data_IF_776324397555
#
_entry.id   IF_776324397555
#
_cell.length_a   1.000
_cell.length_b   1.000
_cell.length_c   1.000
_cell.angle_alpha   90.00
_cell.angle_beta   90.00
_cell.angle_gamma   90.00
#
_symmetry.space_group_name_H-M   'P 1'
#
loop_
_entity.id
_entity.type
_entity.pdbx_description
1 polymer ?
#
# COMPACT_ATOMS: atom_id res chain seq x y z
N UNK A 1 21.78 19.72 -9.60
CA UNK A 1 21.26 19.48 -8.23
C UNK A 1 20.50 19.95 -8.40
N UNK A 2 19.01 19.62 -8.83
CA UNK A 2 17.57 19.99 -8.51
C UNK A 2 17.08 20.33 -7.14
N UNK A 3 16.42 21.51 -7.29
CA UNK A 3 15.94 22.26 -6.28
C UNK A 3 14.66 21.77 -5.49
N UNK A 4 14.67 20.40 -5.44
CA UNK A 4 13.34 19.49 -5.20
C UNK A 4 13.82 18.96 -3.81
N UNK A 5 14.97 18.98 -2.89
CA UNK A 5 15.41 17.66 -2.76
C UNK A 5 15.07 18.20 -0.64
N UNK A 6 14.01 18.81 -0.22
CA UNK A 6 13.63 18.43 1.09
C UNK A 6 12.20 19.07 0.96
N UNK A 7 11.02 18.51 0.80
CA UNK A 7 9.69 19.75 1.36
C UNK A 7 9.77 19.31 2.97
N UNK A 8 9.65 20.79 3.26
CA UNK A 8 9.13 20.73 4.94
C UNK A 8 8.82 19.58 5.20
N UNK A 9 8.38 19.52 6.55
CA UNK A 9 7.68 18.63 7.25
C UNK A 9 6.30 18.45 7.44
N UNK A 10 5.24 17.27 6.89
CA UNK A 10 4.12 17.48 6.48
C UNK A 10 3.37 18.28 8.04
N UNK A 11 2.45 18.71 7.67
CA UNK A 11 1.22 19.34 8.41
C UNK A 11 0.90 17.83 9.20
N UNK A 12 0.49 17.99 10.40
CA UNK A 12 0.27 16.84 11.49
C UNK A 12 -1.16 16.49 11.23
N UNK A 13 -1.85 17.53 10.67
CA UNK A 13 -3.75 17.11 10.40
C UNK A 13 -4.06 16.10 9.67
N UNK A 14 -4.72 15.53 10.70
CA UNK A 14 -5.37 14.21 9.58
C UNK A 14 -7.10 14.47 8.64
N UNK A 15 -7.00 15.66 8.77
CA UNK A 15 -8.57 16.14 8.26
C UNK A 15 -9.86 16.25 9.20
N UNK A 16 -9.39 15.81 10.49
CA UNK A 16 -10.20 16.03 11.57
C UNK A 16 -10.18 17.15 12.34
N UNK A 17 -11.18 18.39 12.66
CA UNK A 17 -11.12 19.65 13.06
C UNK A 17 -11.94 19.65 13.99
N UNK A 18 -11.89 18.82 15.10
CA UNK A 18 -12.71 18.65 16.40
C UNK A 18 -11.32 19.11 17.72
N UNK A 19 -11.62 20.16 18.50
CA UNK A 19 -10.83 20.31 19.83
C UNK A 19 -11.21 19.52 20.93
N UNK A 20 -10.97 18.83 21.44
CA UNK A 20 -11.67 18.60 22.68
C UNK A 20 -11.27 19.60 24.20
N UNK A 21 -12.53 19.79 25.24
CA UNK A 21 -12.44 20.86 25.73
C UNK A 21 -11.85 20.64 26.80
N UNK A 22 -11.51 19.34 27.42
CA UNK A 22 -10.66 18.99 28.56
C UNK A 22 -9.25 19.28 28.38
N UNK A 23 -8.67 18.66 27.44
CA UNK A 23 -7.16 18.92 26.37
C UNK A 23 -6.69 20.27 25.96
N UNK A 24 -7.78 20.80 25.14
CA UNK A 24 -7.70 22.12 24.42
C UNK A 24 -6.74 21.50 23.71
N UNK A 25 -6.66 20.08 23.20
CA UNK A 25 -6.30 19.83 22.09
C UNK A 25 -6.72 19.05 20.65
N UNK A 26 -6.51 19.43 19.96
CA UNK A 26 -7.56 18.79 18.51
C UNK A 26 -7.47 17.08 18.56
N UNK A 27 -8.48 16.65 18.47
CA UNK A 27 -8.95 14.97 18.37
C UNK A 27 -8.52 14.18 17.62
N UNK A 28 -7.69 14.83 16.45
CA UNK A 28 -6.94 13.76 15.18
C UNK A 28 -5.47 14.02 15.15
N UNK A 29 -5.24 15.70 15.64
CA UNK A 29 -3.66 15.59 15.35
C UNK A 29 -2.56 16.12 16.88
N UNK A 30 -3.69 16.41 17.92
CA UNK A 30 -3.29 16.31 19.24
C UNK A 30 -2.16 17.94 19.03
N UNK A 31 -2.45 18.45 18.33
CA UNK A 31 -2.13 20.56 17.91
C UNK A 31 -2.89 21.04 18.52
N UNK A 32 -2.66 22.02 19.83
CA UNK A 32 -4.00 23.21 19.94
C UNK A 32 -3.93 23.93 19.00
N UNK A 33 -5.07 24.85 19.17
CA UNK A 33 -5.80 25.71 18.43
C UNK A 33 -4.39 26.69 17.49
N UNK A 34 -3.41 27.24 18.63
CA UNK A 34 -2.55 28.46 18.20
C UNK A 34 -1.66 27.44 17.22
N UNK A 35 -0.97 26.32 17.35
CA UNK A 35 0.04 25.62 16.65
C UNK A 35 -1.35 25.51 15.41
N UNK A 36 -2.26 24.92 15.01
CA UNK A 36 -3.14 25.21 13.90
C UNK A 36 -2.98 26.56 13.04
N UNK A 37 -3.45 27.40 14.17
CA UNK A 37 -3.84 28.50 13.68
C UNK A 37 -2.34 29.34 13.00
N UNK A 38 -1.03 29.46 13.24
CA UNK A 38 0.04 29.85 13.14
C UNK A 38 1.28 28.77 11.85
N UNK A 39 0.33 27.49 12.10
CA UNK A 39 1.17 26.93 10.99
C UNK A 39 1.73 26.88 9.82
N UNK A 40 0.61 27.41 8.65
CA UNK A 40 1.25 28.44 7.32
C UNK A 40 2.19 29.43 7.57
N UNK A 41 2.63 30.05 8.42
CA UNK A 41 3.82 31.03 8.77
C UNK A 41 5.01 30.21 10.25
N UNK A 42 4.46 29.20 10.25
CA UNK A 42 5.98 28.92 11.49
C UNK A 42 6.66 28.88 10.90
N UNK A 43 8.10 28.85 11.83
CA UNK A 43 9.45 28.54 11.54
C UNK A 43 9.66 26.88 11.57
N UNK A 44 10.84 26.77 10.88
CA UNK A 44 11.24 25.34 10.83
C UNK A 44 11.64 24.63 12.11
N UNK A 45 11.92 25.11 13.20
CA UNK A 45 12.20 25.31 14.83
C UNK A 45 10.95 24.59 15.08
N UNK A 46 10.13 25.90 15.48
CA UNK A 46 8.34 25.70 15.40
C UNK A 46 7.99 24.13 15.39
N UNK A 47 7.81 23.81 14.04
CA UNK A 47 7.32 22.64 13.42
C UNK A 47 8.07 21.74 14.32
N UNK A 48 9.16 21.67 13.71
CA UNK A 48 10.22 20.29 14.63
C UNK A 48 9.42 20.26 16.31
N UNK A 49 9.64 21.44 17.00
CA UNK A 49 8.77 21.16 18.52
C UNK A 49 7.85 20.79 18.35
N UNK A 50 7.01 21.20 17.68
CA UNK A 50 5.09 20.66 17.89
C UNK A 50 5.48 19.25 17.25
N UNK A 51 5.94 19.00 16.15
CA UNK A 51 6.03 17.37 16.06
C UNK A 51 6.53 16.60 16.97
N UNK A 52 7.94 16.69 17.78
CA UNK A 52 8.01 16.40 18.54
C UNK A 52 7.70 16.16 19.76
N UNK A 53 6.56 16.90 20.04
CA UNK A 53 5.45 16.59 21.51
C UNK A 53 4.73 16.25 20.64
N UNK A 54 4.04 15.48 19.48
CA UNK A 54 2.77 15.00 19.17
C UNK A 54 2.73 13.58 19.59
N UNK A 55 3.93 13.17 20.23
CA UNK A 55 3.57 11.27 20.64
C UNK A 55 3.23 11.07 21.67
N UNK A 56 3.67 12.00 22.77
CA UNK A 56 3.18 12.36 23.99
C UNK A 56 1.53 12.44 24.26
N UNK A 57 1.83 13.60 23.56
CA UNK A 57 0.02 14.05 23.75
C UNK A 57 -0.69 13.14 22.96
N UNK A 58 -0.50 12.57 21.74
CA UNK A 58 -1.21 11.84 21.18
C UNK A 58 -1.92 10.43 21.86
N UNK A 59 -0.22 9.85 22.45
CA UNK A 59 -0.69 9.17 23.90
C UNK A 59 -1.45 8.97 25.18
N UNK A 60 -1.54 10.47 25.07
CA UNK A 60 -2.35 11.16 26.33
C UNK A 60 -3.59 11.04 26.13
N UNK A 61 -4.06 11.21 24.78
CA UNK A 61 -5.24 11.77 24.33
C UNK A 61 -6.17 10.06 23.67
N UNK A 62 -5.30 8.83 23.92
CA UNK A 62 -5.98 7.78 23.47
C UNK A 62 -5.95 7.72 22.11
N UNK A 63 -5.00 8.69 21.11
CA UNK A 63 -5.11 8.54 19.72
C UNK A 63 -4.54 7.25 19.08
N UNK A 64 -5.33 6.44 18.51
CA UNK A 64 -4.49 5.28 17.79
C UNK A 64 -3.90 5.42 16.80
N UNK A 65 -4.54 6.28 15.69
CA UNK A 65 -3.70 6.90 14.50
C UNK A 65 -2.79 7.99 14.88
N UNK A 66 -2.20 8.31 14.23
CA UNK A 66 -1.13 9.77 13.67
C UNK A 66 -0.21 9.80 12.34
N UNK A 67 -0.59 10.92 12.11
CA UNK A 67 0.21 11.12 10.83
C UNK A 67 2.17 11.32 10.85
N UNK A 68 2.31 10.97 10.42
CA UNK A 68 4.06 10.73 10.44
C UNK A 68 4.45 12.41 9.44
N UNK A 69 5.31 12.71 9.89
CA UNK A 69 6.09 14.06 9.33
C UNK A 69 6.60 13.76 7.72
N UNK A 70 6.64 12.23 7.83
CA UNK A 70 7.15 11.98 6.31
C UNK A 70 6.61 11.92 4.72
N UNK A 71 7.39 12.99 4.25
CA UNK A 71 7.09 13.63 2.50
C UNK A 71 8.15 13.27 1.98
N UNK A 72 8.02 12.90 0.32
CA UNK A 72 9.03 13.00 -0.80
C UNK A 72 10.15 11.87 -0.32
N UNK A 73 11.63 12.36 -0.24
CA UNK A 73 12.65 11.45 -0.53
C UNK A 73 12.61 10.91 1.22
N UNK A 74 11.99 11.69 2.26
CA UNK A 74 11.92 11.18 3.19
C UNK A 74 10.86 9.52 3.68
N UNK A 75 9.77 9.86 3.07
CA UNK A 75 8.82 8.43 3.24
C UNK A 75 9.51 7.41 2.09
N UNK A 76 10.11 7.89 0.91
CA UNK A 76 11.20 6.67 0.14
C UNK A 76 12.27 6.56 1.42
N UNK A 77 12.64 7.07 1.54
CA UNK A 77 13.96 6.56 2.56
C UNK A 77 13.67 5.61 3.66
N UNK A 78 12.42 5.99 4.34
CA UNK A 78 12.03 5.54 5.77
C UNK A 78 10.87 3.88 5.12
N UNK A 79 10.49 4.34 4.03
CA UNK A 79 9.76 3.31 3.62
C UNK A 79 10.69 1.58 2.74
N UNK A 80 12.22 2.43 2.26
CA UNK A 80 13.10 1.23 2.04
C UNK A 80 13.93 0.92 2.93
N UNK A 81 14.38 1.57 4.24
CA UNK A 81 15.00 1.08 4.98
C UNK A 81 14.27 0.04 5.73
N UNK A 82 13.25 0.28 6.47
CA UNK A 82 12.33 -0.89 6.60
C UNK A 82 12.14 -1.73 5.84
N UNK A 83 11.74 -1.87 4.88
CA UNK A 83 11.72 -3.39 4.23
C UNK A 83 13.17 -4.06 4.27
N UNK A 84 13.96 -3.22 3.57
CA UNK A 84 15.60 -3.59 3.26
C UNK A 84 16.17 -3.85 4.65
N UNK A 85 15.99 -3.07 5.46
CA UNK A 85 17.45 -3.64 6.80
C UNK A 85 16.76 -3.76 7.88
N UNK A 86 15.34 -3.36 8.04
CA UNK A 86 14.77 -4.13 9.17
C UNK A 86 13.65 -5.03 9.08
N UNK A 87 13.98 -5.22 7.68
CA UNK A 87 13.22 -6.72 7.71
C UNK A 87 11.42 -7.08 7.95
N UNK A 88 11.37 -5.67 7.65
CA UNK A 88 9.48 -5.37 7.53
C UNK A 88 8.78 -5.87 6.73
N UNK A 89 7.82 -6.58 6.66
CA UNK A 89 6.71 -6.71 5.74
C UNK A 89 6.00 -5.37 4.93
N UNK A 90 6.07 -5.49 3.89
CA UNK A 90 4.87 -4.66 3.08
C UNK A 90 3.60 -5.36 2.24
N UNK A 91 2.44 -4.84 3.41
CA UNK A 91 1.15 -5.48 2.33
C UNK A 91 0.67 -4.70 1.64
N UNK A 92 0.23 -4.75 -0.03
CA UNK A 92 -0.47 -3.90 -1.03
C UNK A 92 -1.65 -4.57 -1.44
N UNK A 93 -2.99 -4.06 -1.21
CA UNK A 93 -4.13 -4.95 -1.78
C UNK A 93 -5.29 -3.99 -0.93
N UNK A 94 -6.04 -5.04 -0.76
CA UNK A 94 -7.57 -4.96 -0.30
C UNK A 94 -7.57 -6.39 0.55
N UNK A 95 -8.57 -6.17 1.68
CA UNK A 95 -9.06 -7.24 2.66
C UNK A 95 -9.11 -8.72 1.29
N UNK A 96 -8.94 -9.89 1.24
CA UNK A 96 -8.59 -11.02 0.95
C UNK A 96 -8.15 -11.11 -0.52
N UNK A 97 -7.45 -9.57 -1.07
CA UNK A 97 -6.62 -9.97 -2.04
C UNK A 97 -5.95 -9.13 -1.75
N UNK A 98 -4.13 -9.66 -2.10
CA UNK A 98 -2.77 -8.83 -1.25
C UNK A 98 -1.83 -9.28 -2.12
N UNK A 99 -0.70 -8.58 -2.26
CA UNK A 99 0.81 -8.96 -2.60
C UNK A 99 1.59 -8.72 -1.12
N UNK A 100 2.17 -9.18 -0.26
CA UNK A 100 3.27 -9.08 0.55
C UNK A 100 4.39 -9.31 0.26
N UNK A 101 5.10 -8.57 0.27
CA UNK A 101 6.76 -8.12 0.32
C UNK A 101 6.97 -8.43 1.70
N UNK A 102 7.92 -9.70 1.50
CA UNK A 102 8.94 -9.87 2.32
C UNK A 102 9.89 -10.31 2.43
N UNK A 103 11.40 -10.02 2.89
CA UNK A 103 12.53 -10.11 2.19
C UNK A 103 13.24 -11.15 3.48
N UNK A 104 13.51 -12.68 3.10
CA UNK A 104 13.88 -13.15 4.03
C UNK A 104 15.02 -13.34 4.08
N UNK A 105 15.76 -13.79 5.24
CA UNK A 105 16.73 -13.45 5.63
C UNK A 105 18.24 -13.78 5.19
N UNK A 106 18.96 -12.90 4.71
CA UNK A 106 19.84 -13.59 3.82
C UNK A 106 19.98 -13.33 2.15
N UNK A 107 18.39 -13.22 1.81
CA UNK A 107 18.60 -12.49 0.45
C UNK A 107 18.74 -11.43 0.21
N UNK A 108 18.92 -11.26 -1.00
CA UNK A 108 19.57 -9.42 -1.56
C UNK A 108 18.77 -8.57 -1.54
N UNK A 109 18.18 -7.47 -1.16
CA UNK A 109 17.41 -6.20 -1.39
C UNK A 109 17.94 -5.14 -1.91
N UNK A 110 17.84 -4.69 -3.53
CA UNK A 110 18.17 -3.71 -3.89
C UNK A 110 17.00 -2.68 -3.89
N UNK A 111 18.07 -1.34 -3.60
CA UNK A 111 16.84 -0.29 -3.52
C UNK A 111 17.36 0.91 -4.61
N UNK A 112 16.85 1.29 -5.07
CA UNK A 112 17.36 2.68 -5.77
C UNK A 112 16.05 3.69 -5.70
N UNK A 113 16.25 5.05 -5.62
CA UNK A 113 15.50 6.12 -4.90
C UNK A 113 16.01 7.28 -6.52
N UNK A 114 14.89 7.93 -6.94
CA UNK A 114 15.84 9.05 -7.90
C UNK A 114 13.79 9.27 -8.25
N UNK A 115 13.94 10.61 -8.69
CA UNK A 115 13.11 11.34 -9.70
C UNK A 115 11.51 11.25 -8.51
N UNK A 116 11.52 11.13 -7.44
CA UNK A 116 10.63 10.77 -6.14
C UNK A 116 9.56 9.41 -6.46
N UNK A 117 10.62 8.79 -6.84
CA UNK A 117 10.25 7.24 -7.27
C UNK A 117 11.52 6.62 -6.12
N UNK A 118 10.71 5.49 -5.60
CA UNK A 118 11.44 4.03 -4.82
C UNK A 118 11.15 3.18 -5.85
N UNK A 119 11.72 2.60 -6.03
CA UNK A 119 12.38 0.95 -6.72
C UNK A 119 13.11 0.06 -5.62
N UNK A 120 12.03 -0.83 -5.30
CA UNK A 120 12.88 -1.93 -4.56
C UNK A 120 12.58 -3.29 -5.58
N UNK A 121 13.63 -4.50 -5.41
CA UNK A 121 13.99 -6.23 -5.95
C UNK A 121 14.28 -6.56 -5.01
N UNK A 122 13.81 -7.64 -5.43
CA UNK A 122 14.38 -9.26 -4.90
C UNK A 122 13.79 -10.26 -5.71
N UNK A 123 14.47 -11.14 -5.21
CA UNK A 123 14.57 -12.46 -6.27
C UNK A 123 13.47 -12.76 -6.92
N UNK A 124 12.17 -12.72 -6.21
CA UNK A 124 10.92 -13.15 -6.99
C UNK A 124 9.94 -11.72 -6.71
N UNK A 125 10.54 -10.71 -6.57
CA UNK A 125 9.28 -9.69 -6.27
C UNK A 125 10.15 -8.48 -6.71
N UNK A 126 9.26 -7.16 -6.96
CA UNK A 126 9.11 -6.04 -6.93
C UNK A 126 8.66 -4.88 -6.94
N UNK A 127 9.43 -3.85 -6.27
CA UNK A 127 8.43 -2.64 -5.72
C UNK A 127 8.56 -1.00 -6.43
N UNK A 128 7.19 -0.47 -7.05
CA UNK A 128 7.91 0.88 -7.49
C UNK A 128 6.63 1.56 -5.83
N UNK A 129 7.38 2.36 -5.47
CA UNK A 129 6.02 3.45 -4.91
C UNK A 129 6.73 5.30 -5.24
N UNK A 130 5.66 5.72 -5.68
CA UNK A 130 5.56 7.20 -5.80
C UNK A 130 5.49 8.56 -4.78
N UNK A 131 6.17 9.14 -4.69
CA UNK A 131 5.77 10.12 -3.34
C UNK A 131 5.58 11.17 -3.40
N UNK A 132 3.88 10.92 -3.95
CA UNK A 132 3.05 12.03 -4.46
C UNK A 132 2.87 13.28 -2.80
N UNK A 133 2.62 14.01 -3.48
CA UNK A 133 2.12 15.16 -2.45
C UNK A 133 0.91 14.76 -1.13
N UNK A 134 0.34 13.89 -2.05
CA UNK A 134 -0.77 13.40 -1.09
C UNK A 134 -0.81 11.81 -0.25
N UNK A 135 0.32 11.73 -0.87
CA UNK A 135 0.97 10.33 -0.16
C UNK A 135 1.28 10.61 1.43
N UNK A 136 0.69 9.80 2.38
CA UNK A 136 0.57 10.16 3.34
C UNK A 136 0.77 8.88 4.55
N UNK A 137 1.88 8.90 5.36
CA UNK A 137 2.16 7.67 6.23
C UNK A 137 1.78 8.02 7.48
N UNK A 138 1.19 6.90 8.14
CA UNK A 138 0.23 7.04 9.67
C UNK A 138 0.89 5.66 10.68
N UNK A 139 1.03 6.48 11.26
CA UNK A 139 1.31 4.79 12.35
C UNK A 139 -0.04 4.65 13.27
N UNK A 140 -0.25 3.24 13.53
CA UNK A 140 -1.23 2.95 13.75
C UNK A 140 -1.19 1.70 14.96
N UNK A 141 -1.32 2.64 15.96
CA UNK A 141 -0.95 1.64 17.62
C UNK A 141 -2.34 0.45 17.70
N UNK A 142 -1.97 -0.62 18.05
CA UNK A 142 -2.72 -1.61 17.75
C UNK A 142 -3.32 -2.31 19.16
N UNK A 143 -4.04 -2.37 20.04
CA UNK A 143 -3.49 -2.65 20.98
C UNK A 143 -3.02 -3.94 21.68
N UNK A 144 -3.43 -5.35 20.79
CA UNK A 144 -3.21 -6.66 20.79
C UNK A 144 -2.20 -6.74 19.87
N UNK A 145 -1.33 -5.97 18.72
CA UNK A 145 -0.30 -6.38 17.77
C UNK A 145 0.77 -5.22 17.78
N UNK A 146 1.53 -5.54 17.24
CA UNK A 146 2.90 -4.10 17.19
C UNK A 146 2.23 -3.21 16.10
N UNK A 147 2.78 -1.93 16.59
CA UNK A 147 2.56 -0.44 15.79
C UNK A 147 3.22 -0.85 13.94
N UNK A 148 2.02 -0.69 13.66
CA UNK A 148 2.35 -0.65 11.95
C UNK A 148 2.19 0.62 11.24
N UNK A 149 2.86 0.57 10.22
CA UNK A 149 2.77 2.13 8.89
C UNK A 149 2.55 2.25 8.47
N UNK A 150 0.85 2.72 7.98
CA UNK A 150 -0.04 3.02 6.84
C UNK A 150 0.55 3.99 5.86
N UNK A 151 0.57 3.63 5.03
CA UNK A 151 0.87 4.44 3.59
C UNK A 151 -0.45 4.43 3.25
N UNK A 152 -1.09 5.65 2.68
CA UNK A 152 -2.49 6.49 2.43
C UNK A 152 -3.05 7.32 1.46
N UNK A 153 -3.61 7.41 0.98
CA UNK A 153 -4.15 8.83 0.06
C UNK A 153 -5.84 8.96 0.32
N UNK A 154 -5.39 10.13 0.00
CA UNK A 154 -7.39 10.71 0.35
C UNK A 154 -8.37 9.97 -0.46
N UNK A 155 -9.33 9.36 -0.27
CA UNK A 155 -10.44 9.02 -0.71
C UNK A 155 -10.69 9.53 -2.55
N UNK A 156 -10.67 10.23 -2.68
CA UNK A 156 -10.60 11.42 -3.98
C UNK A 156 -9.30 10.63 -4.83
N UNK A 157 -8.51 10.23 -4.86
CA UNK A 157 -7.37 9.90 -5.14
C UNK A 157 -7.14 8.09 -5.63
N UNK A 158 -8.49 7.46 -5.11
CA UNK A 158 -8.47 5.73 -5.04
C UNK A 158 -8.67 6.11 -6.47
N UNK A 159 -8.91 4.97 -6.63
CA UNK A 159 -8.88 4.29 -8.33
C UNK A 159 -9.96 4.68 -8.78
N UNK A 160 -10.07 4.73 -10.04
CA UNK A 160 -11.49 5.44 -10.54
C UNK A 160 -12.00 4.00 -11.57
N UNK A 161 -13.55 3.78 -11.50
CA UNK A 161 -14.22 2.99 -12.30
C UNK A 161 -13.39 1.54 -12.49
N UNK A 162 -13.28 0.34 -11.28
CA UNK A 162 -12.39 -0.60 -10.99
C UNK A 162 -13.48 -1.35 -12.01
N UNK A 163 -12.97 -2.73 -12.79
CA UNK A 163 -13.42 -3.78 -13.14
C UNK A 163 -14.17 -4.79 -12.12
N UNK A 164 -15.19 -5.02 -12.20
CA UNK A 164 -16.08 -5.63 -11.43
C UNK A 164 -16.17 -7.46 -12.43
N UNK A 165 -15.26 -8.02 -13.61
CA UNK A 165 -15.44 -8.70 -14.04
C UNK A 165 -14.18 -8.95 -14.66
N UNK A 166 -13.71 -10.35 -14.89
CA UNK A 166 -12.36 -10.44 -16.05
C UNK A 166 -11.90 -9.88 -17.33
N UNK A 167 -10.92 -8.55 -17.10
CA UNK A 167 -11.12 -7.68 -18.01
C UNK A 167 -9.67 -7.44 -18.68
N UNK A 168 -9.57 -7.43 -19.85
CA UNK A 168 -8.24 -7.85 -20.40
C UNK A 168 -7.51 -6.15 -20.43
N UNK A 169 -6.48 -5.74 -19.86
CA UNK A 169 -6.13 -4.67 -19.68
C UNK A 169 -4.78 -4.25 -21.05
N UNK A 170 -4.78 -5.04 -22.08
CA UNK A 170 -3.54 -4.84 -22.73
C UNK A 170 -2.26 -4.95 -22.37
N UNK A 171 -0.59 -4.86 -23.04
CA UNK A 171 0.26 -5.18 -22.54
C UNK A 171 0.43 -4.49 -21.53
N UNK A 172 1.70 -4.75 -20.90
CA UNK A 172 2.05 -4.37 -19.41
C UNK A 172 3.69 -3.60 -20.36
N UNK A 173 3.41 -2.66 -20.23
CA UNK A 173 4.66 -1.98 -20.54
C UNK A 173 5.69 -1.28 -18.97
N UNK A 174 4.74 -1.28 -17.87
CA UNK A 174 5.40 -1.08 -16.74
C UNK A 174 5.94 -1.94 -15.99
N UNK A 175 6.27 -3.11 -16.37
CA UNK A 175 6.77 -4.07 -16.01
C UNK A 175 8.11 -3.83 -15.09
N UNK A 176 8.04 -4.15 -13.78
CA UNK A 176 9.26 -4.52 -12.73
C UNK A 176 10.54 -5.48 -13.42
N UNK A 177 9.26 -6.46 -12.84
CA UNK A 177 9.86 -7.95 -13.38
C UNK A 177 10.37 -7.88 -14.72
N UNK A 178 11.13 -8.63 -15.10
CA UNK A 178 11.57 -8.99 -16.39
C UNK A 178 10.43 -10.39 -17.21
N UNK A 179 10.27 -11.37 -16.22
CA UNK A 179 9.20 -12.11 -16.72
C UNK A 179 8.15 -11.88 -17.22
N UNK A 180 7.99 -12.45 -18.37
CA UNK A 180 6.66 -12.07 -19.45
C UNK A 180 5.89 -10.12 -19.43
N UNK A 181 7.15 -9.68 -19.40
CA UNK A 181 7.69 -7.87 -19.32
C UNK A 181 6.94 -7.73 -20.96
N UNK A 182 6.07 -6.70 -21.06
CA UNK A 182 5.06 -6.98 -22.15
C UNK A 182 3.89 -7.70 -22.44
N UNK A 183 3.75 -8.50 -21.80
CA UNK A 183 2.96 -9.84 -21.78
C UNK A 183 1.12 -8.81 -21.55
N UNK A 184 -0.13 -9.88 -22.02
CA UNK A 184 -1.02 -9.35 -21.54
C UNK A 184 -1.27 -9.18 -20.01
N UNK A 185 -2.13 -8.19 -19.81
CA UNK A 185 -2.54 -8.04 -18.42
C UNK A 185 -4.14 -8.31 -18.47
N UNK A 186 -4.62 -8.79 -17.36
CA UNK A 186 -5.78 -9.13 -17.08
C UNK A 186 -6.69 -8.70 -15.37
N UNK A 187 -7.25 -8.19 -15.65
CA UNK A 187 -7.45 -7.20 -14.40
C UNK A 187 -9.00 -8.74 -13.63
N UNK A 188 -8.56 -9.21 -12.48
CA UNK A 188 -9.44 -10.38 -12.02
C UNK A 188 -10.66 -9.54 -11.74
N UNK A 189 -11.19 -8.12 -11.85
CA UNK A 189 -12.21 -8.11 -11.84
C UNK A 189 -13.22 -8.11 -10.10
N UNK A 190 -12.03 -7.57 -9.21
CA UNK A 190 -12.11 -7.48 -7.62
C UNK A 190 -13.33 -6.01 -7.42
N UNK A 191 -13.39 -5.61 -8.26
CA UNK A 191 -14.02 -4.11 -8.33
C UNK A 191 -13.98 -3.30 -7.33
N UNK A 192 -12.63 -3.35 -6.64
CA UNK A 192 -12.12 -1.86 -5.47
C UNK A 192 -11.77 -1.20 -6.19
N UNK A 193 -11.85 0.27 -5.66
CA UNK A 193 -11.29 1.13 -5.41
C UNK A 193 -9.83 1.67 -5.11
N UNK A 194 -9.99 0.58 -3.76
CA UNK A 194 -8.57 0.79 -2.69
C UNK A 194 -7.16 -0.03 -3.53
N UNK A 195 -7.51 -1.05 -4.51
CA UNK A 195 -6.02 -1.73 -5.62
C UNK A 195 -7.14 -2.60 -6.48
N UNK A 196 -6.48 -2.66 -7.64
CA UNK A 196 -6.54 -3.60 -8.49
C UNK A 196 -5.59 -4.62 -8.57
N UNK A 197 -5.69 -5.67 -8.61
CA UNK A 197 -5.33 -7.35 -9.03
C UNK A 197 -5.47 -7.80 -10.19
N UNK A 198 -4.37 -7.98 -10.27
CA UNK A 198 -4.14 -8.37 -12.03
C UNK A 198 -3.07 -9.62 -12.06
N UNK A 199 -3.22 -10.33 -13.43
CA UNK A 199 -2.13 -11.45 -13.95
C UNK A 199 -1.44 -10.89 -15.05
N UNK A 200 -0.06 -10.79 -15.16
CA UNK A 200 0.65 -10.54 -16.39
C UNK A 200 1.38 -12.02 -16.86
N UNK A 201 0.22 -12.32 -18.31
CA UNK A 201 0.11 -13.39 -19.07
C UNK A 201 1.25 -13.53 -19.94
N UNK A 202 2.01 -14.63 -20.24
CA UNK A 202 2.65 -15.06 -21.50
C UNK A 202 1.27 -15.16 -22.27
N UNK A 203 1.45 -15.54 -24.04
CA UNK A 203 0.50 -15.76 -24.71
C UNK A 203 -0.38 -17.01 -24.62
N UNK A 204 0.13 -17.78 -23.86
CA UNK A 204 -0.71 -19.39 -23.90
C UNK A 204 -1.84 -19.09 -22.67
N UNK A 205 -1.54 -18.38 -21.70
CA UNK A 205 -2.52 -18.04 -20.21
C UNK A 205 -3.24 -17.20 -20.77
N UNK A 206 -3.04 -16.16 -21.55
CA UNK A 206 -4.01 -14.84 -21.94
C UNK A 206 -4.76 -15.27 -22.88
N UNK A 207 -4.33 -16.39 -23.84
CA UNK A 207 -5.58 -17.10 -25.06
C UNK A 207 -6.61 -17.85 -23.74
N UNK A 208 -6.03 -18.21 -23.12
CA UNK A 208 -7.14 -19.21 -21.71
C UNK A 208 -7.78 -18.04 -21.03
N UNK A 209 -7.19 -17.15 -20.51
CA UNK A 209 -8.40 -16.19 -19.76
C UNK A 209 -9.63 -15.74 -20.80
N UNK A 210 -8.41 -15.23 -22.23
CA UNK A 210 -9.84 -14.29 -22.90
C UNK A 210 -10.88 -15.20 -22.56
N UNK A 211 -11.50 -16.20 -22.99
CA UNK A 211 -12.34 -17.12 -23.12
C UNK A 211 -13.40 -16.93 -22.20
N UNK A 212 -12.45 -16.57 -20.39
CA UNK A 212 -13.52 -16.03 -19.66
C UNK A 212 -14.06 -14.63 -19.28
N UNK A 213 -13.18 -13.89 -20.44
CA UNK A 213 -13.79 -12.29 -20.08
C UNK A 213 -14.73 -11.98 -20.03
N UNK A 214 -15.06 -11.17 -19.49
CA UNK A 214 -16.23 -9.87 -18.93
C UNK A 214 -16.89 -11.09 -18.16
N UNK A 215 -16.60 -12.45 -17.34
CA UNK A 215 -17.58 -13.08 -16.21
C UNK A 215 -17.15 -12.57 -14.82
N UNK A 216 -18.01 -12.40 -14.05
CA UNK A 216 -17.66 -11.55 -12.71
C UNK A 216 -17.02 -12.47 -11.63
N UNK A 217 -16.65 -11.51 -10.61
CA UNK A 217 -15.79 -12.47 -9.89
C UNK A 217 -16.84 -12.77 -8.64
N UNK A 218 -16.39 -13.86 -8.39
CA UNK A 218 -15.18 -15.03 -8.05
C UNK A 218 -16.04 -15.91 -9.46
N UNK A 219 -17.06 -15.83 -10.21
CA UNK A 219 -17.55 -16.87 -11.17
C UNK A 219 -16.47 -17.53 -12.24
N UNK A 220 -15.31 -16.92 -12.90
CA UNK A 220 -14.55 -16.89 -13.61
C UNK A 220 -13.40 -17.84 -12.98
N UNK A 221 -13.70 -17.82 -11.83
CA UNK A 221 -12.72 -18.79 -11.37
C UNK A 221 -12.41 -20.51 -11.43
N UNK A 222 -13.95 -20.76 -11.76
CA UNK A 222 -14.10 -22.12 -11.58
C UNK A 222 -14.00 -22.68 -13.49
N UNK A 223 -13.58 -21.40 -14.14
CA UNK A 223 -12.70 -21.46 -15.44
C UNK A 223 -11.21 -21.42 -15.62
N UNK A 224 -10.94 -20.47 -15.17
CA UNK A 224 -9.57 -20.01 -14.90
C UNK A 224 -8.86 -20.29 -13.63
N UNK A 225 -9.56 -20.78 -12.65
CA UNK A 225 -8.56 -20.86 -11.50
C UNK A 225 -7.37 -21.85 -11.77
N UNK A 226 -7.50 -22.74 -12.42
CA UNK A 226 -6.53 -23.64 -12.09
C UNK A 226 -5.46 -23.54 -13.72
N UNK A 227 -5.63 -22.93 -14.51
CA UNK A 227 -5.12 -22.54 -15.12
C UNK A 227 -3.92 -21.32 -14.60
N UNK A 228 -4.17 -20.31 -13.67
CA UNK A 228 -4.11 -19.32 -13.08
C UNK A 228 -2.88 -20.00 -12.26
N UNK A 229 -3.52 -20.97 -11.11
CA UNK A 229 -2.97 -21.52 -10.11
C UNK A 229 -1.21 -22.16 -11.07
N UNK A 230 -1.82 -23.43 -12.14
CA UNK A 230 -0.70 -23.96 -12.43
C UNK A 230 0.53 -23.43 -13.65
N UNK A 231 0.28 -21.88 -14.18
CA UNK A 231 1.15 -21.26 -14.92
C UNK A 231 2.05 -20.00 -13.73
N UNK A 232 1.37 -19.96 -12.33
CA UNK A 232 1.47 -18.97 -11.73
C UNK A 232 2.05 -17.39 -12.36
N UNK A 233 1.39 -16.76 -13.36
CA UNK A 233 1.93 -15.88 -13.36
C UNK A 233 2.40 -14.57 -12.26
N UNK A 234 2.93 -13.77 -13.28
CA UNK A 234 3.69 -12.70 -12.31
C UNK A 234 2.26 -12.37 -11.83
N UNK A 235 1.98 -11.22 -10.68
CA UNK A 235 0.90 -10.99 -9.84
C UNK A 235 1.18 -9.88 -9.81
N UNK A 236 0.24 -8.74 -10.35
CA UNK A 236 0.85 -7.20 -10.51
C UNK A 236 -0.18 -6.68 -9.53
N UNK A 237 -0.25 -5.93 -8.46
CA UNK A 237 -1.12 -5.74 -7.44
C UNK A 237 -0.52 -4.07 -7.73
N UNK A 238 -1.62 -2.97 -8.20
CA UNK A 238 -2.08 -1.73 -7.92
C UNK A 238 -2.32 -0.99 -6.77
N UNK A 239 -2.09 -0.33 -6.30
CA UNK A 239 -2.68 0.69 -5.19
C UNK A 239 -2.52 2.07 -5.60
N UNK A 240 -3.26 3.19 -5.32
CA UNK A 240 -2.42 5.05 -5.30
C UNK A 240 -1.08 4.65 -4.93
N UNK A 241 -0.46 5.13 -5.69
CA UNK A 241 0.90 5.77 -5.75
C UNK A 241 1.88 4.55 -5.76
N UNK A 242 0.88 3.24 -6.07
CA UNK A 242 2.06 1.76 -5.70
C UNK A 242 2.06 0.64 -6.90
N UNK A 243 3.09 0.14 -7.03
CA UNK A 243 2.83 -0.98 -8.12
C UNK A 243 3.57 -2.16 -7.37
N UNK A 244 3.25 -3.20 -6.73
CA UNK A 244 3.93 -4.40 -6.67
C UNK A 244 3.53 -5.51 -7.33
N UNK A 245 4.59 -6.23 -8.03
CA UNK A 245 4.75 -7.50 -8.29
C UNK A 245 5.42 -8.35 -7.89
N UNK A 246 4.66 -9.49 -7.68
CA UNK A 246 5.04 -11.06 -7.35
C UNK A 246 5.21 -11.80 -8.35
N UNK A 247 6.45 -13.16 -8.30
CA UNK A 247 6.28 -14.32 -9.07
C UNK A 247 7.07 -15.20 -8.20
N UNK A 248 5.84 -15.52 -7.20
CA UNK A 248 5.85 -16.81 -6.43
C UNK A 248 4.95 -17.59 -7.01
N UNK A 249 5.02 -19.04 -6.31
CA UNK A 249 4.11 -20.30 -6.33
C UNK A 249 3.22 -20.11 -6.21
N UNK A 250 1.73 -20.29 -6.74
CA UNK A 250 0.69 -20.05 -6.25
C UNK A 250 0.19 -22.03 -5.52
N UNK A 251 0.05 -21.58 -4.06
CA UNK A 251 -0.06 -22.75 -3.46
C UNK A 251 -1.23 -23.54 -3.66
N UNK A 252 -2.00 -24.81 -3.31
CA UNK A 252 -3.06 -25.33 -3.69
C UNK A 252 -3.88 -24.63 -2.68
N UNK A 253 -5.48 -24.74 -2.59
CA UNK A 253 -6.05 -23.62 -1.81
C UNK A 253 -5.80 -24.55 -0.44
N UNK A 254 -5.61 -25.78 0.09
CA UNK A 254 -4.89 -26.01 1.08
C UNK A 254 -3.34 -25.91 1.61
N UNK A 255 -2.81 -24.98 1.20
CA UNK A 255 -1.82 -25.36 1.15
C UNK A 255 -1.22 -23.74 1.87
N UNK A 256 0.07 -24.05 2.58
CA UNK A 256 0.41 -23.13 3.26
C UNK A 256 1.12 -21.90 2.07
N UNK A 257 1.08 -20.86 2.21
CA UNK A 257 1.76 -19.80 1.69
C UNK A 257 3.41 -19.58 1.65
N UNK A 258 3.86 -19.43 0.40
CA UNK A 258 5.22 -19.58 0.47
C UNK A 258 6.28 -19.03 1.36
N UNK A 259 7.33 -18.99 1.80
CA UNK A 259 8.10 -18.36 2.51
C UNK A 259 8.58 -17.04 1.68
N UNK A 260 8.89 -15.52 2.10
CA UNK A 260 9.23 -14.52 1.11
C UNK A 260 7.89 -14.34 0.85
N UNK A 261 7.96 -13.05 -0.21
CA UNK A 261 7.36 -12.95 -1.24
C UNK A 261 5.88 -13.58 -1.22
N UNK A 262 4.95 -13.18 -1.82
CA UNK A 262 3.55 -14.02 -1.90
C UNK A 262 2.59 -13.46 -2.01
N UNK A 263 1.43 -13.91 -2.42
CA UNK A 263 -0.04 -13.24 -2.97
C UNK A 263 -1.26 -14.04 -2.03
N UNK A 264 -1.77 -13.03 -1.12
CA UNK A 264 -3.19 -13.71 -1.06
C UNK A 264 -4.61 -13.24 -1.78
N UNK A 265 -5.36 -14.84 -2.38
CA UNK A 265 -6.51 -14.13 -2.37
C UNK A 265 -7.49 -14.91 -2.57
N UNK A 266 -8.26 -14.87 -1.61
CA UNK A 266 -9.25 -15.52 -0.63
C UNK A 266 -10.62 -15.09 -0.85
N UNK A 267 -11.50 -15.70 -2.11
CA UNK A 267 -12.81 -15.14 -2.23
C UNK A 267 -14.07 -14.33 -1.27
N UNK A 268 -13.98 -15.62 -0.27
CA UNK A 268 -14.66 -15.13 1.03
C UNK A 268 -14.58 -14.11 1.35
N UNK A 269 -13.03 -13.65 1.72
CA UNK A 269 -12.71 -12.24 2.37
C UNK A 269 -12.85 -11.07 1.62
N UNK A 270 -12.85 -11.36 -0.22
CA UNK A 270 -13.31 -10.24 -1.17
C UNK A 270 -14.29 -10.21 -0.92
N UNK A 271 -15.54 -11.27 -1.02
CA UNK A 271 -16.77 -11.33 -0.99
C UNK A 271 -17.53 -9.97 0.43
N UNK A 272 -16.77 -9.45 1.29
CA UNK A 272 -16.93 -8.89 2.44
C UNK A 272 -16.46 -7.47 2.18
N UNK A 273 -16.56 -7.27 1.09
CA UNK A 273 -16.39 -6.06 -0.07
C UNK A 273 -15.27 -4.96 1.42
N UNK A 274 -14.13 -5.36 2.14
CA UNK A 274 -13.46 -4.57 2.94
C UNK A 274 -12.26 -4.01 2.17
N UNK A 275 -12.31 -2.81 2.13
CA UNK A 275 -10.65 -2.10 1.14
C UNK A 275 -9.31 -2.41 2.81
N UNK A 276 -9.87 -2.55 3.20
CA UNK A 276 -8.41 -2.96 4.55
C UNK A 276 -9.07 -3.98 5.81
N UNK A 277 -8.07 -4.66 6.29
CA UNK A 277 -8.45 -5.55 7.21
C UNK A 277 -8.94 -4.76 8.38
N UNK A 278 -9.76 -5.58 8.94
CA UNK A 278 -10.63 -4.60 9.69
C UNK A 278 -10.18 -4.37 11.45
N UNK A 279 -8.59 -5.06 11.52
CA UNK A 279 -7.92 -4.96 12.49
C UNK A 279 -7.03 -3.36 12.67
N UNK A 280 -7.35 -2.67 11.43
CA UNK A 280 -6.51 -1.32 10.76
C UNK A 280 -6.94 -0.03 11.19
N UNK A 281 -7.41 0.63 11.89
CA UNK A 281 -7.77 1.94 12.21
C UNK A 281 -7.35 2.94 11.28
N UNK A 282 -7.63 2.78 9.91
CA UNK A 282 -7.36 3.67 8.87
C UNK A 282 -8.29 5.08 9.40
N UNK A 283 -7.39 6.81 9.19
CA UNK A 283 -8.44 7.36 9.30
C UNK A 283 -9.25 7.75 8.14
N UNK A 284 -11.05 8.48 8.58
CA UNK A 284 -11.97 8.28 7.72
C UNK A 284 -11.28 9.37 6.46
N UNK A 285 -11.78 9.42 5.43
CA UNK A 285 -11.25 9.93 3.93
C UNK A 285 -10.24 9.23 3.72
N UNK A 286 -10.04 8.35 3.99
CA UNK A 286 -8.49 7.95 3.33
C UNK A 286 -8.59 6.48 2.78
N UNK A 287 -7.60 6.13 1.91
CA UNK A 287 -7.60 4.60 1.36
C UNK A 287 -6.44 4.19 1.58
N UNK A 288 -5.81 2.67 1.95
CA UNK A 288 -4.56 2.24 2.19
C UNK A 288 -3.90 2.21 0.41
N UNK A 289 -2.55 2.43 0.85
CA UNK A 289 -1.49 2.27 -0.42
C UNK A 289 -0.94 1.15 0.02
N UNK A 290 -0.64 0.71 0.76
CA UNK A 290 -0.02 -0.17 1.77
C UNK A 290 0.23 0.09 3.30
N UNK A 291 0.44 -1.22 3.73
CA UNK A 291 0.66 -1.35 5.19
C UNK A 291 1.83 -2.02 5.32
N UNK A 292 2.84 -1.68 6.14
CA UNK A 292 4.47 -1.83 6.71
C UNK A 292 3.91 -2.46 7.73
N UNK A 293 4.48 -3.66 8.06
CA UNK A 293 4.17 -4.07 9.50
C UNK A 293 5.75 -4.24 9.82
N UNK A 294 6.23 -4.62 11.45
CA UNK A 294 7.31 -4.33 11.76
C UNK A 294 7.53 -6.46 11.83
N UNK A 295 8.85 -6.78 12.02
CA UNK A 295 9.45 -8.05 12.27
C UNK A 295 8.55 -8.83 13.45
#
# INVERSE_FOLDING_TARGET
>A
MSRMTRLPPASPCVARCVIDEASQLCTGCARSLDEIACWGGASDDFRAGVWAALPARAANMGLKTRRLSWQGDTLLTETARRIGEEGASLVAGIWGASGELSRLTGTECTGQIGDGVLILRLENAALRLEAARYLTAFEIDRPEAPTLIALAVPLGRALRDPARSLTVLGPDDDALLSRDAGGTRFDLGLGSRAARFTVRCDKALATRLARSQGTAWPDHLSRSGLALRDAAPVRVIETPCLRLEIDAEIPPPDGESPEGPHTHLLPDHVAQGLETPPTVPLPAGYVATALIYPQ
#
